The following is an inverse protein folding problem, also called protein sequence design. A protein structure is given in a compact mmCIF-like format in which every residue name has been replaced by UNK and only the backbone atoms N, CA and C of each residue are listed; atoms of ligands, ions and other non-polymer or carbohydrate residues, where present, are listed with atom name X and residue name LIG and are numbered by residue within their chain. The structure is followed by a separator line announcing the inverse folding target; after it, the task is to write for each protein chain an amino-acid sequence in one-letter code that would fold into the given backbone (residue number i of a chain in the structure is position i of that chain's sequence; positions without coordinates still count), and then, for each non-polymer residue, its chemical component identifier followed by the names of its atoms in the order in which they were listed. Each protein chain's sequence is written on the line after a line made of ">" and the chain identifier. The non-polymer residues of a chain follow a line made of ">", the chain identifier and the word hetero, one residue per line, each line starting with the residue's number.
data_IF_589663414770
#
_entry.id   IF_589663414770
#
_cell.length_a   1.000
_cell.length_b   1.000
_cell.length_c   1.000
_cell.angle_alpha   90.00
_cell.angle_beta   90.00
_cell.angle_gamma   90.00
#
_symmetry.space_group_name_H-M   'P 1'
#
loop_
_entity.id
_entity.type
_entity.pdbx_description
1 polymer ?
#
# COMPACT_ATOMS: atom_id res chain seq x y z
N UNK A 1 -12.87 -20.50 4.11
CA UNK A 1 -13.48 -20.99 5.25
C UNK A 1 -12.88 -21.84 6.08
N UNK A 2 -11.81 -22.54 5.97
CA UNK A 2 -9.88 -23.24 6.92
C UNK A 2 -10.03 -22.01 8.16
N UNK A 3 -9.64 -20.95 7.37
CA UNK A 3 -8.73 -19.94 8.78
C UNK A 3 -9.81 -19.77 9.71
N UNK A 4 -11.26 -19.16 8.86
CA UNK A 4 -12.72 -19.41 9.76
C UNK A 4 -12.93 -20.32 10.63
N UNK A 5 -12.87 -21.72 10.52
CA UNK A 5 -13.04 -22.56 11.36
C UNK A 5 -11.85 -22.43 11.97
N UNK A 6 -10.51 -22.54 11.81
CA UNK A 6 -10.00 -22.51 13.22
C UNK A 6 -9.89 -21.48 14.24
N UNK A 7 -10.27 -20.42 13.49
CA UNK A 7 -10.21 -19.49 14.56
C UNK A 7 -11.88 -19.63 15.31
N UNK A 8 -12.83 -19.88 14.75
CA UNK A 8 -14.32 -19.77 15.41
C UNK A 8 -14.06 -21.29 16.81
N UNK A 9 -13.08 -22.24 16.51
CA UNK A 9 -13.01 -23.53 17.32
C UNK A 9 -12.22 -22.66 18.50
N UNK A 10 -11.42 -21.79 18.26
CA UNK A 10 -10.63 -21.08 19.47
C UNK A 10 -11.21 -20.20 20.16
N UNK A 11 -11.88 -19.06 19.56
CA UNK A 11 -12.06 -17.94 19.96
C UNK A 11 -13.95 -17.72 20.22
N UNK A 12 -15.03 -18.66 19.92
CA UNK A 12 -16.29 -18.52 19.41
C UNK A 12 -16.44 -18.28 18.14
N UNK A 13 -17.61 -18.82 17.86
CA UNK A 13 -18.57 -18.83 16.16
C UNK A 13 -18.94 -17.06 16.16
N UNK A 14 -18.97 -16.76 17.78
CA UNK A 14 -19.49 -15.26 17.85
C UNK A 14 -18.47 -14.37 18.05
N UNK A 15 -17.35 -14.51 18.10
CA UNK A 15 -16.68 -13.46 18.09
C UNK A 15 -15.22 -13.58 16.63
N UNK A 16 -16.01 -14.34 15.41
CA UNK A 16 -15.46 -14.88 13.93
C UNK A 16 -16.17 -14.12 13.34
N UNK A 17 -15.80 -13.52 11.95
CA UNK A 17 -16.83 -13.15 11.83
C UNK A 17 -16.04 -13.15 9.94
N UNK A 18 -16.81 -13.41 8.40
CA UNK A 18 -16.27 -13.22 7.40
C UNK A 18 -16.59 -12.38 6.15
N UNK A 19 -15.95 -11.82 5.72
CA UNK A 19 -16.17 -10.89 4.90
C UNK A 19 -15.43 -11.90 3.65
N UNK A 20 -16.23 -11.32 2.88
CA UNK A 20 -16.11 -11.82 0.91
C UNK A 20 -16.41 -10.52 0.06
N UNK A 21 -16.23 -10.85 -1.11
CA UNK A 21 -16.72 -9.80 -2.12
C UNK A 21 -18.29 -10.72 -3.01
N UNK A 22 -18.59 -11.80 -2.55
CA UNK A 22 -19.73 -12.23 -2.98
C UNK A 22 -21.02 -11.79 -1.94
N UNK A 23 -20.65 -11.32 -0.50
CA UNK A 23 -21.51 -10.74 0.55
C UNK A 23 -22.21 -9.30 -0.40
N UNK A 24 -23.85 -9.67 0.04
CA UNK A 24 -24.62 -8.23 -0.66
C UNK A 24 -23.88 -7.20 0.66
N UNK A 25 -24.26 -5.81 -0.18
CA UNK A 25 -23.73 -4.26 0.87
C UNK A 25 -24.50 -4.29 1.82
N UNK A 26 -25.58 -4.93 2.16
CA UNK A 26 -26.14 -4.53 3.82
C UNK A 26 -25.45 -5.64 4.53
N UNK A 27 -24.80 -6.75 4.24
CA UNK A 27 -24.47 -7.69 5.18
C UNK A 27 -23.06 -7.41 5.25
N UNK A 28 -22.21 -7.04 4.46
CA UNK A 28 -21.38 -6.20 4.79
C UNK A 28 -20.85 -5.22 5.66
N UNK A 29 -22.07 -4.26 5.28
CA UNK A 29 -22.02 -2.79 6.57
C UNK A 29 -22.18 -3.55 7.67
N UNK A 30 -22.93 -4.42 7.60
CA UNK A 30 -23.66 -5.07 9.53
C UNK A 30 -22.44 -5.68 9.95
N UNK A 31 -21.28 -6.54 9.05
CA UNK A 31 -20.28 -7.22 9.66
C UNK A 31 -19.29 -6.41 10.37
N UNK A 32 -19.55 -4.94 9.65
CA UNK A 32 -18.55 -4.06 9.49
C UNK A 32 -18.94 -3.59 10.70
N UNK A 33 -20.10 -3.33 10.94
CA UNK A 33 -20.61 -2.73 12.08
C UNK A 33 -20.84 -3.07 13.56
N UNK A 34 -20.54 -4.35 13.80
CA UNK A 34 -20.48 -5.87 14.64
C UNK A 34 -19.12 -5.29 15.16
N UNK A 35 -18.04 -5.50 14.12
CA UNK A 35 -16.56 -5.20 14.06
C UNK A 35 -16.03 -3.91 15.00
N UNK A 36 -16.71 -2.98 14.05
CA UNK A 36 -16.39 -2.04 14.83
C UNK A 36 -16.67 -1.84 16.37
N UNK A 37 -17.83 -2.17 16.68
CA UNK A 37 -18.30 -2.24 18.26
C UNK A 37 -17.29 -2.84 18.91
N UNK A 38 -16.98 -3.99 18.46
CA UNK A 38 -16.11 -5.05 19.40
C UNK A 38 -16.99 -6.26 19.49
N UNK A 39 -17.97 -6.10 18.67
CA UNK A 39 -18.88 -7.68 18.94
C UNK A 39 -18.19 -9.05 18.44
N UNK A 40 -17.92 -8.62 17.64
CA UNK A 40 -16.72 -9.39 16.30
C UNK A 40 -15.84 -8.51 16.69
N UNK A 41 -14.62 -9.80 17.22
CA UNK A 41 -13.07 -9.74 17.51
C UNK A 41 -12.14 -9.67 16.47
N UNK A 42 -12.46 -10.96 15.54
CA UNK A 42 -11.65 -11.19 14.70
C UNK A 42 -12.37 -11.31 12.99
N UNK A 43 -11.86 -10.64 12.27
CA UNK A 43 -12.67 -10.82 10.64
C UNK A 43 -12.07 -11.46 9.95
N UNK A 44 -12.11 -12.30 9.76
CA UNK A 44 -11.39 -13.63 8.31
C UNK A 44 -12.20 -12.46 7.15
N UNK A 45 -11.43 -11.88 6.16
CA UNK A 45 -11.42 -11.40 4.84
C UNK A 45 -10.26 -11.86 3.50
N UNK A 46 -10.94 -11.87 2.61
CA UNK A 46 -10.54 -11.74 1.34
C UNK A 46 -9.81 -10.14 0.85
N UNK A 47 -9.04 -10.25 -0.32
CA UNK A 47 -8.47 -8.78 -0.41
C UNK A 47 -9.70 -7.93 -0.84
N UNK A 48 -10.48 -9.07 -0.87
CA UNK A 48 -11.79 -7.25 -0.85
C UNK A 48 -12.20 -5.89 -0.22
N UNK A 49 -11.49 -6.31 1.19
CA UNK A 49 -11.16 -5.37 2.39
C UNK A 49 -10.23 -3.82 1.71
N UNK A 50 -9.77 -4.54 0.61
CA UNK A 50 -8.75 -2.49 0.52
C UNK A 50 -9.72 -1.83 0.24
N UNK A 51 -11.13 -1.70 0.04
CA UNK A 51 -11.53 -0.26 -0.09
C UNK A 51 -12.61 -0.22 1.21
N UNK A 52 -12.45 1.09 1.45
CA UNK A 52 -12.90 1.86 2.62
C UNK A 52 -13.22 1.34 3.93
N UNK A 53 -12.66 0.37 4.55
CA UNK A 53 -13.04 -0.05 5.52
C UNK A 53 -12.27 0.63 6.59
N UNK A 54 -12.77 1.62 7.49
CA UNK A 54 -11.61 2.35 8.51
C UNK A 54 -12.34 1.43 9.94
N UNK A 55 -11.52 0.91 10.15
CA UNK A 55 -11.41 0.24 12.24
C UNK A 55 -10.90 0.88 13.11
N UNK A 56 -10.87 2.19 13.62
CA UNK A 56 -9.63 2.42 14.90
C UNK A 56 -9.10 1.84 15.40
N UNK A 57 -10.25 0.52 16.31
CA UNK A 57 -10.45 -0.13 16.98
C UNK A 57 -9.31 -1.50 16.76
N UNK A 58 -9.17 -1.68 15.17
CA UNK A 58 -8.11 -3.28 14.80
C UNK A 58 -6.72 -2.94 15.01
N UNK A 59 -6.11 -3.89 15.84
CA UNK A 59 -4.92 -3.68 16.19
C UNK A 59 -3.66 -4.39 16.01
N UNK A 60 -4.38 -5.33 15.58
CA UNK A 60 -3.39 -6.71 14.53
C UNK A 60 -4.46 -6.81 13.23
N UNK A 61 -3.41 -6.90 12.50
CA UNK A 61 -3.55 -7.75 11.36
C UNK A 61 -2.67 -8.75 10.83
N UNK A 62 -3.37 -10.08 10.56
CA UNK A 62 -2.34 -10.85 10.14
C UNK A 62 -2.41 -11.33 8.50
N UNK A 63 -1.88 -11.29 7.71
CA UNK A 63 -1.73 -11.27 6.15
C UNK A 63 -1.02 -12.90 5.79
N UNK A 64 -1.80 -13.62 5.46
CA UNK A 64 -1.38 -15.14 5.06
C UNK A 64 -1.07 -15.25 3.54
N UNK A 65 0.13 -15.64 3.20
CA UNK A 65 0.36 -16.49 1.96
C UNK A 65 0.96 -14.50 1.50
N UNK A 66 2.30 -13.89 2.36
CA UNK A 66 2.23 -12.10 2.20
C UNK A 66 3.17 -11.81 0.79
N UNK A 67 3.78 -12.77 0.57
CA UNK A 67 4.79 -13.33 -0.55
C UNK A 67 3.81 -12.78 -1.83
N UNK A 68 2.85 -13.46 -2.01
CA UNK A 68 2.23 -13.11 -3.14
C UNK A 68 1.14 -12.08 -3.35
N UNK A 69 1.07 -10.97 -2.24
CA UNK A 69 1.27 -9.29 -2.39
C UNK A 69 2.39 -8.39 -3.32
N UNK A 70 1.83 -7.39 -3.90
CA UNK A 70 2.67 -6.46 -4.29
C UNK A 70 3.20 -5.78 -2.84
N UNK A 71 4.21 -5.09 -3.09
CA UNK A 71 4.66 -3.92 -1.87
C UNK A 71 3.86 -3.17 -1.09
N UNK A 72 3.05 -2.37 -2.45
CA UNK A 72 2.03 -1.53 -2.73
C UNK A 72 0.89 -2.01 -1.61
N UNK A 73 0.74 -2.90 -1.55
CA UNK A 73 -0.89 -3.10 -1.45
C UNK A 73 -0.31 -3.95 -0.09
N UNK A 74 0.91 -4.30 0.31
CA UNK A 74 0.93 -4.86 2.04
C UNK A 74 1.09 -3.58 2.96
N UNK A 75 1.70 -2.36 1.95
CA UNK A 75 1.93 -1.40 2.53
C UNK A 75 0.46 -0.49 3.01
N UNK A 76 -0.66 -0.95 2.18
CA UNK A 76 -1.72 -0.49 2.39
C UNK A 76 -2.65 -1.53 3.35
N UNK A 77 -2.18 -2.23 3.26
CA UNK A 77 -2.78 -2.99 4.30
C UNK A 77 -2.39 -3.33 5.85
N UNK A 78 -0.99 -2.82 5.85
CA UNK A 78 -0.35 -2.02 7.12
C UNK A 78 -0.75 -1.26 7.84
N UNK A 79 -1.33 -0.20 6.83
CA UNK A 79 -1.93 1.10 7.01
C UNK A 79 -3.38 1.08 7.41
N UNK A 80 -3.76 -0.19 7.80
CA UNK A 80 -5.17 -0.42 8.49
C UNK A 80 -5.33 -0.41 9.56
N UNK A 81 -4.52 -0.63 10.15
CA UNK A 81 -4.17 -1.24 11.85
C UNK A 81 -3.44 0.03 12.75
N UNK A 82 -3.43 0.33 13.87
CA UNK A 82 -2.89 0.69 14.62
C UNK A 82 -3.66 2.83 14.35
N UNK A 83 -4.67 3.02 13.77
CA UNK A 83 -5.18 4.03 13.55
C UNK A 83 -6.22 5.01 14.79
N UNK A 84 -6.24 4.27 15.88
CA UNK A 84 -6.52 4.59 17.25
C UNK A 84 -5.60 4.64 17.97
N UNK A 85 -5.71 4.81 19.59
CA UNK A 85 -4.91 5.56 20.67
C UNK A 85 -3.85 4.14 21.06
N UNK A 86 -3.98 2.62 20.23
CA UNK A 86 -3.20 1.55 20.15
C UNK A 86 -2.19 1.21 19.60
N UNK A 87 -0.91 0.61 19.71
CA UNK A 87 -0.08 0.36 18.94
C UNK A 87 -0.40 -1.26 17.86
N UNK A 88 -0.32 -0.61 16.63
CA UNK A 88 -0.73 -1.62 15.89
C UNK A 88 0.30 -2.81 14.92
N UNK A 89 -0.07 -3.55 14.82
CA UNK A 89 0.66 -4.99 14.49
C UNK A 89 0.18 -5.46 13.47
N UNK A 90 1.54 -6.17 12.06
CA UNK A 90 1.27 -6.16 11.29
C UNK A 90 1.92 -7.12 11.06
N UNK A 91 1.07 -8.64 10.97
CA UNK A 91 2.18 -9.86 10.68
C UNK A 91 1.99 -10.73 9.67
N UNK A 92 3.18 -10.85 8.91
CA UNK A 92 3.24 -11.48 7.55
C UNK A 92 3.82 -13.06 7.60
N UNK A 93 2.39 -13.50 7.71
CA UNK A 93 2.95 -15.14 7.30
C UNK A 93 3.12 -15.35 5.85
N UNK A 94 4.60 -15.66 5.71
CA UNK A 94 4.98 -16.66 4.27
C UNK A 94 5.62 -17.92 4.58
N UNK A 95 6.08 -18.63 3.70
CA UNK A 95 6.77 -19.84 3.81
C UNK A 95 7.91 -19.17 3.07
N UNK A 96 8.26 -18.60 2.55
CA UNK A 96 9.45 -17.81 2.25
C UNK A 96 10.26 -16.54 3.03
N UNK A 97 11.20 -17.31 4.13
CA UNK A 97 11.46 -16.67 5.16
C UNK A 97 12.26 -14.97 4.34
N UNK A 98 13.35 -15.49 3.35
CA UNK A 98 14.09 -14.61 3.01
C UNK A 98 13.27 -13.85 1.64
N UNK A 99 12.12 -13.75 1.56
CA UNK A 99 11.56 -13.06 0.83
C UNK A 99 12.10 -11.33 0.65
N UNK A 100 12.66 -10.69 -0.11
CA UNK A 100 13.31 -9.08 -0.15
C UNK A 100 12.06 -8.30 0.30
N UNK A 101 10.93 -8.42 -0.48
CA UNK A 101 9.67 -7.45 -0.15
C UNK A 101 9.47 -7.63 1.37
N UNK A 102 8.75 -8.65 1.42
CA UNK A 102 8.87 -8.50 2.74
C UNK A 102 9.61 -8.07 3.78
N UNK A 103 10.83 -8.43 4.05
CA UNK A 103 11.92 -7.82 4.64
C UNK A 103 11.93 -6.19 4.26
N UNK A 104 11.90 -5.50 2.99
CA UNK A 104 11.62 -4.27 2.99
C UNK A 104 10.61 -3.55 3.83
N UNK A 105 9.46 -4.29 3.50
CA UNK A 105 8.24 -4.01 4.52
C UNK A 105 8.07 -3.87 5.71
N UNK A 106 8.58 -5.10 6.75
CA UNK A 106 9.11 -4.93 7.93
C UNK A 106 10.57 -3.84 8.06
N UNK A 107 11.30 -3.52 7.46
CA UNK A 107 12.48 -2.24 7.45
C UNK A 107 11.34 -1.15 7.15
N UNK A 108 11.14 -0.61 6.74
CA UNK A 108 10.49 0.51 6.15
C UNK A 108 9.25 0.96 6.78
N UNK A 109 9.32 2.20 7.22
CA UNK A 109 7.79 2.53 7.52
C UNK A 109 6.92 3.73 6.88
N UNK A 110 7.77 4.31 5.91
CA UNK A 110 7.45 5.63 4.98
C UNK A 110 7.16 4.45 3.96
N UNK A 111 5.90 5.21 2.77
CA UNK A 111 5.91 4.94 1.93
C UNK A 111 6.40 5.22 0.68
N UNK A 112 7.33 6.58 0.78
CA UNK A 112 8.35 6.81 -0.13
C UNK A 112 9.27 5.70 -0.54
N UNK A 113 9.89 4.99 1.10
CA UNK A 113 11.22 4.13 0.99
C UNK A 113 10.71 3.04 0.25
N UNK A 114 9.39 2.43 0.76
CA UNK A 114 8.51 1.34 0.40
C UNK A 114 9.05 1.48 -1.23
N UNK A 115 8.37 2.20 -1.79
CA UNK A 115 8.09 2.80 -3.04
C UNK A 115 9.64 2.64 -3.90
N UNK A 116 10.73 3.05 -3.34
CA UNK A 116 12.06 3.17 -3.59
C UNK A 116 12.67 1.40 -3.10
N UNK A 117 12.22 0.64 -2.22
CA UNK A 117 12.48 -0.61 -2.21
C UNK A 117 11.99 -1.58 -3.35
N UNK A 118 10.62 -0.98 -3.77
CA UNK A 118 9.51 -1.84 -4.76
C UNK A 118 10.70 -1.69 -6.06
N UNK A 119 10.83 -0.52 -6.45
CA UNK A 119 11.35 0.02 -7.63
C UNK A 119 12.88 -0.87 -7.57
N UNK A 120 13.62 -0.59 -6.73
CA UNK A 120 14.85 -1.50 -6.72
C UNK A 120 14.84 -3.31 -6.68
N UNK A 121 14.04 -4.13 -5.92
CA UNK A 121 13.63 -4.94 -6.19
C UNK A 121 13.32 -5.63 -7.50
N UNK A 122 12.36 -4.77 -8.19
CA UNK A 122 11.83 -5.33 -9.33
C UNK A 122 12.89 -5.44 -10.70
N UNK A 123 13.94 -4.64 -10.41
CA UNK A 123 15.03 -4.08 -11.40
C UNK A 123 14.61 -3.28 -12.35
N UNK A 124 15.73 -2.81 -13.19
CA UNK A 124 15.75 -2.25 -14.35
C UNK A 124 14.96 -3.21 -15.47
N UNK A 125 15.00 -4.09 -15.44
CA UNK A 125 14.51 -5.27 -16.26
C UNK A 125 13.36 -5.40 -16.40
N UNK A 126 12.26 -5.27 -16.07
CA UNK A 126 10.53 -5.77 -16.30
C UNK A 126 10.27 -4.31 -16.33
N UNK A 127 10.85 -3.27 -16.80
CA UNK A 127 9.97 -1.92 -16.69
C UNK A 127 10.07 -2.00 -18.35
N UNK A 128 10.67 -2.60 -19.15
CA UNK A 128 10.75 -2.99 -20.36
C UNK A 128 9.79 -3.71 -21.72
N UNK A 129 8.64 -4.12 -20.40
CA UNK A 129 7.32 -4.31 -21.09
C UNK A 129 6.50 -3.19 -21.46
N UNK A 130 6.28 -2.65 -22.87
CA UNK A 130 5.35 -1.61 -23.51
C UNK A 130 6.25 -0.42 -23.20
N UNK A 131 6.87 -0.08 -23.92
CA UNK A 131 7.02 1.31 -24.46
C UNK A 131 6.53 2.46 -23.77
N UNK A 132 7.20 3.18 -22.59
CA UNK A 132 6.80 4.35 -22.29
C UNK A 132 8.30 5.04 -22.20
N UNK A 133 8.90 5.44 -23.58
CA UNK A 133 10.31 5.80 -23.37
C UNK A 133 9.78 7.34 -23.00
N UNK A 134 10.42 7.72 -21.71
CA UNK A 134 10.66 9.36 -21.00
C UNK A 134 10.67 9.41 -19.80
N UNK A 135 9.70 8.42 -19.08
CA UNK A 135 9.26 8.57 -17.67
C UNK A 135 11.13 8.20 -16.77
N UNK A 136 11.44 6.60 -17.14
CA UNK A 136 12.44 6.47 -16.95
C UNK A 136 13.79 6.70 -16.27
N UNK A 137 14.32 7.86 -17.47
CA UNK A 137 15.11 9.11 -17.17
C UNK A 137 15.64 9.17 -15.85
N UNK A 138 14.19 10.32 -15.67
CA UNK A 138 14.25 11.23 -15.14
C UNK A 138 13.85 10.36 -13.82
N UNK A 139 13.01 9.45 -13.18
CA UNK A 139 13.13 8.59 -12.48
C UNK A 139 14.11 7.93 -11.31
N UNK A 140 15.19 7.57 -12.44
CA UNK A 140 16.33 7.14 -11.81
C UNK A 140 17.26 8.22 -11.78
N UNK A 141 17.55 9.40 -12.11
CA UNK A 141 17.94 10.65 -11.56
C UNK A 141 17.27 11.11 -10.45
N UNK A 142 16.13 11.10 -10.31
CA UNK A 142 15.93 11.65 -9.22
C UNK A 142 16.33 10.93 -7.36
N UNK A 143 16.80 9.33 -7.89
CA UNK A 143 16.89 8.17 -7.17
C UNK A 143 18.28 8.14 -6.94
N UNK A 144 18.81 8.59 -8.14
CA UNK A 144 20.59 8.42 -7.91
C UNK A 144 21.02 9.82 -7.14
N UNK A 145 20.06 10.69 -7.37
CA UNK A 145 20.49 12.64 -6.83
C UNK A 145 19.32 13.12 -6.14
N UNK A 146 18.86 12.26 -5.25
CA UNK A 146 17.81 12.74 -4.16
C UNK A 146 17.69 14.21 -3.57
N UNK A 147 19.16 14.99 -3.65
CA UNK A 147 18.93 16.15 -2.71
C UNK A 147 19.57 17.10 -4.26
N UNK A 148 19.70 17.17 -5.44
CA UNK A 148 19.63 17.19 -6.26
C UNK A 148 18.06 17.60 -6.88
N UNK A 149 17.60 16.96 -6.50
CA UNK A 149 15.32 16.58 -7.26
C UNK A 149 14.98 17.85 -6.11
N UNK A 150 15.14 17.66 -4.85
CA UNK A 150 14.78 18.46 -4.14
C UNK A 150 15.07 19.98 -3.89
N UNK A 151 16.16 20.29 -4.71
CA UNK A 151 16.49 21.40 -4.89
C UNK A 151 16.14 21.97 -6.32
N UNK A 152 15.83 21.18 -7.37
CA UNK A 152 15.11 21.23 -8.94
C UNK A 152 13.58 21.31 -8.22
N UNK A 153 13.24 20.70 -7.44
CA UNK A 153 11.86 21.57 -6.79
C UNK A 153 11.66 22.39 -6.61
N UNK A 154 12.41 22.94 -5.73
CA UNK A 154 12.17 24.61 -4.72
C UNK A 154 12.36 25.41 -6.57
N UNK A 155 13.22 25.43 -6.65
CA UNK A 155 13.40 26.09 -8.23
C UNK A 155 12.41 26.09 -9.18
N UNK A 156 11.64 25.23 -9.41
CA UNK A 156 10.77 24.89 -10.08
C UNK A 156 9.17 25.01 -9.71
N UNK A 157 9.15 25.46 -8.37
CA UNK A 157 8.27 26.27 -7.51
C UNK A 157 8.51 27.45 -7.45
N UNK A 158 9.70 28.14 -7.54
CA UNK A 158 9.67 29.65 -7.85
C UNK A 158 9.41 30.01 -8.90
N UNK A 159 9.38 29.23 -10.05
CA UNK A 159 9.45 29.87 -11.36
C UNK A 159 8.13 29.70 -11.98
N UNK A 160 7.85 29.08 -11.79
CA UNK A 160 6.50 28.09 -12.14
C UNK A 160 5.56 29.51 -12.11
N UNK A 161 5.25 30.42 -11.60
CA UNK A 161 4.45 31.92 -11.56
C UNK A 161 5.23 33.18 -12.34
N UNK A 162 6.19 32.90 -12.82
CA UNK A 162 7.11 33.88 -13.30
C UNK A 162 6.82 33.88 -15.17
N UNK A 163 5.86 33.37 -15.56
CA UNK A 163 5.99 33.08 -17.42
C UNK A 163 7.24 32.10 -17.90
N UNK A 164 8.10 32.13 -16.78
CA UNK A 164 9.57 31.23 -17.36
C UNK A 164 9.03 29.43 -17.76
N UNK A 165 8.00 29.21 -17.50
CA UNK A 165 7.64 27.73 -17.51
C UNK A 165 6.98 27.49 -19.22
N UNK A 166 5.98 28.98 -19.03
CA UNK A 166 5.68 28.62 -20.37
C UNK A 166 6.73 28.80 -21.46
N UNK A 167 7.22 29.81 -21.73
CA UNK A 167 8.62 30.06 -22.12
C UNK A 167 9.46 28.63 -22.40
N UNK A 168 10.00 28.19 -21.17
CA UNK A 168 10.65 26.34 -21.83
C UNK A 168 9.85 25.66 -22.42
N UNK A 169 8.17 25.74 -22.12
CA UNK A 169 7.09 24.49 -22.65
C UNK A 169 7.29 25.28 -24.39
N UNK A 170 7.15 26.05 -24.53
CA UNK A 170 7.79 26.53 -25.92
C UNK A 170 8.75 26.54 -26.76
N UNK A 171 9.68 26.57 -26.02
CA UNK A 171 11.05 26.75 -26.71
C UNK A 171 11.52 24.95 -26.86
N UNK A 172 11.39 23.97 -26.20
CA UNK A 172 11.82 23.02 -25.89
C UNK A 172 10.41 21.74 -26.46
N UNK A 173 9.38 22.51 -27.00
CA UNK A 173 8.21 21.89 -27.59
C UNK A 173 7.85 20.40 -26.90
N UNK A 174 8.06 20.92 -25.53
CA UNK A 174 7.64 19.99 -24.54
C UNK A 174 6.07 19.67 -24.53
N UNK A 175 5.37 18.14 -24.38
CA UNK A 175 3.54 18.22 -24.94
C UNK A 175 3.57 17.48 -23.69
N UNK A 176 2.89 18.64 -22.36
CA UNK A 176 2.17 18.07 -21.22
C UNK A 176 1.74 17.30 -21.05
N UNK A 177 1.03 15.86 -21.66
CA UNK A 177 -0.38 15.14 -22.02
C UNK A 177 -0.84 15.90 -20.20
N UNK A 178 -2.33 16.60 -20.56
CA UNK A 178 -3.23 16.21 -19.07
C UNK A 178 -3.61 14.70 -19.03
#
# INVERSE_FOLDING_TARGET
>A
EQTYTEYANVFGKNAVAVLNGKMKEDETEKVIQSFKNGEIKILVSTTVVEVGVNVPNATVIVINNAERFGLASLHQLRGRVGRGNSPGYCILNSVHKDNKRLIALCKYKNGFQIAEADYALRGSGNILGTEQSGSNYYVELSMRYPDLFSELQKYAKKYMDTGVAEMIIKTYQVSIKK
#
